data_IF_838691467999
#
_entry.id   IF_838691467999
#
_cell.length_a   1.000
_cell.length_b   1.000
_cell.length_c   1.000
_cell.angle_alpha   90.00
_cell.angle_beta   90.00
_cell.angle_gamma   90.00
#
_symmetry.space_group_name_H-M   'P 1'
#
loop_
_entity.id
_entity.type
_entity.pdbx_description
1 polymer ?
#
# COMPACT_ATOMS: atom_id res chain seq x y z
N UNK A 1 10.28 5.23 12.23
CA UNK A 1 9.09 4.87 12.78
C UNK A 1 8.94 3.77 12.42
N UNK A 2 7.77 2.68 13.40
CA UNK A 2 7.39 1.73 13.12
C UNK A 2 6.48 1.42 11.81
N UNK A 3 6.94 0.29 10.83
CA UNK A 3 6.57 0.69 9.75
C UNK A 3 4.99 0.50 9.59
N UNK A 4 4.30 -0.18 10.74
CA UNK A 4 2.65 0.27 10.29
C UNK A 4 2.40 1.25 10.91
N UNK A 5 2.91 2.11 11.27
CA UNK A 5 2.62 3.72 12.01
C UNK A 5 1.49 4.34 11.15
N UNK A 6 2.02 4.74 9.72
CA UNK A 6 1.92 5.81 9.24
C UNK A 6 1.58 5.31 7.51
N UNK A 7 2.14 4.52 7.24
CA UNK A 7 2.06 4.16 5.28
C UNK A 7 2.51 4.94 4.64
N UNK A 8 2.43 5.75 4.51
CA UNK A 8 3.26 7.01 4.11
C UNK A 8 4.01 6.95 3.10
N UNK A 9 3.68 7.55 1.68
CA UNK A 9 5.01 7.04 0.85
C UNK A 9 5.26 9.06 0.51
N UNK A 10 6.45 8.77 -0.71
CA UNK A 10 6.78 10.03 -0.93
C UNK A 10 5.68 11.13 -1.77
N UNK A 11 4.75 10.00 -2.95
CA UNK A 11 3.71 10.06 -3.24
C UNK A 11 2.53 9.83 -2.65
N UNK A 12 1.45 10.61 -2.35
CA UNK A 12 0.32 10.25 -1.44
C UNK A 12 -0.68 10.81 -1.93
N UNK A 13 -1.63 10.47 -2.55
CA UNK A 13 -3.01 11.49 -2.27
C UNK A 13 -3.80 11.43 -1.38
N UNK A 14 -3.77 10.99 -0.41
CA UNK A 14 -4.36 10.65 0.58
C UNK A 14 -5.87 10.20 0.77
N UNK A 15 -6.53 10.56 1.60
CA UNK A 15 -7.96 9.82 1.27
C UNK A 15 -8.92 10.83 0.33
N UNK A 16 -8.49 11.23 -1.41
CA UNK A 16 -9.20 11.14 -2.87
C UNK A 16 -9.44 10.26 -3.68
N UNK A 17 -9.61 10.79 -4.84
CA UNK A 17 -9.84 10.04 -5.79
C UNK A 17 -9.12 10.53 -6.96
N UNK A 18 -8.86 9.59 -7.87
CA UNK A 18 -8.75 9.87 -9.63
C UNK A 18 -7.12 10.49 -9.81
N UNK A 19 -6.06 9.97 -8.72
CA UNK A 19 -4.86 10.26 -9.54
C UNK A 19 -4.34 9.45 -10.68
N UNK A 20 -3.52 9.84 -11.18
CA UNK A 20 -2.91 9.33 -12.51
C UNK A 20 -1.04 9.60 -12.51
N UNK A 21 -0.62 8.74 -11.57
CA UNK A 21 0.74 8.96 -11.34
C UNK A 21 1.26 7.77 -12.64
N UNK A 22 2.04 8.55 -13.72
CA UNK A 22 2.64 7.76 -14.64
C UNK A 22 3.86 8.22 -15.02
N UNK A 23 5.14 7.26 -15.75
CA UNK A 23 5.59 7.92 -16.53
C UNK A 23 6.74 8.31 -15.32
N UNK A 24 6.77 7.76 -14.02
CA UNK A 24 7.97 8.21 -12.87
C UNK A 24 8.73 7.51 -12.71
N UNK A 25 9.89 7.84 -12.25
CA UNK A 25 10.91 7.36 -11.49
C UNK A 25 10.82 7.70 -9.67
N UNK A 26 10.43 6.37 -8.93
CA UNK A 26 10.07 6.81 -7.73
C UNK A 26 11.22 5.82 -6.87
N UNK A 27 11.96 6.95 -6.23
CA UNK A 27 12.88 5.58 -5.85
C UNK A 27 13.82 6.36 -4.20
N UNK A 28 14.44 5.24 -4.01
CA UNK A 28 15.21 6.18 -2.41
C UNK A 28 14.40 6.51 -0.93
N UNK A 29 13.44 5.82 -1.72
CA UNK A 29 12.05 6.14 -0.23
C UNK A 29 12.72 5.79 1.39
N UNK A 30 12.90 6.33 2.30
CA UNK A 30 13.30 5.04 3.67
C UNK A 30 12.07 4.36 4.23
N UNK A 31 10.74 4.49 3.55
CA UNK A 31 9.83 4.01 4.00
C UNK A 31 9.04 3.59 2.56
N UNK A 32 7.76 4.20 2.15
CA UNK A 32 7.60 3.70 0.58
C UNK A 32 7.29 4.49 0.10
N UNK A 33 7.49 4.09 -1.64
CA UNK A 33 7.44 5.13 -2.66
C UNK A 33 6.10 6.05 -3.13
N UNK A 34 5.17 5.13 -2.85
CA UNK A 34 3.71 5.65 -3.17
C UNK A 34 2.86 4.98 -2.13
N UNK A 35 1.90 5.77 -1.61
CA UNK A 35 0.63 5.44 -0.85
C UNK A 35 -0.68 6.04 -1.12
N UNK A 36 -1.35 4.66 -1.97
CA UNK A 36 -2.60 5.26 -2.59
C UNK A 36 -3.55 5.28 -1.08
N UNK A 37 -4.24 6.65 -1.09
CA UNK A 37 -5.52 6.87 -0.46
C UNK A 37 -5.35 6.06 1.18
N UNK A 38 -4.40 6.84 2.07
CA UNK A 38 -4.05 6.78 3.59
C UNK A 38 -5.44 7.46 4.04
N UNK A 39 -6.17 6.79 4.56
CA UNK A 39 -7.19 6.92 5.56
C UNK A 39 -6.79 8.09 6.90
N UNK A 40 -7.97 9.49 6.61
CA UNK A 40 -7.79 10.10 7.55
C UNK A 40 -7.74 9.32 9.21
N UNK A 41 -6.85 9.25 9.86
CA UNK A 41 -6.71 8.73 10.83
C UNK A 41 -7.43 9.82 11.80
N UNK A 42 -8.56 9.43 12.59
CA UNK A 42 -8.83 10.41 13.60
C UNK A 42 -7.78 10.71 14.58
N UNK A 43 -7.68 11.92 14.79
CA UNK A 43 -6.41 12.44 16.19
C UNK A 43 -6.56 11.47 16.82
N UNK A 44 -4.90 10.73 16.73
CA UNK A 44 -4.50 9.76 17.91
C UNK A 44 -4.83 10.08 19.55
N UNK A 45 -5.92 10.35 19.44
CA UNK A 45 -6.43 10.82 20.66
C UNK A 45 -6.65 9.36 21.56
N UNK A 46 -5.63 8.71 21.75
CA UNK A 46 -6.08 7.70 23.13
C UNK A 46 -6.57 8.79 24.16
N UNK A 47 -7.75 9.44 24.15
CA UNK A 47 -8.01 10.10 25.35
C UNK A 47 -8.65 9.40 26.12
N UNK A 48 -9.43 8.58 25.87
CA UNK A 48 -9.25 6.97 26.91
C UNK A 48 -8.21 6.10 27.52
N UNK A 49 -7.18 6.27 26.74
CA UNK A 49 -6.55 5.55 27.09
C UNK A 49 -5.31 5.75 27.71
N UNK A 50 -5.27 6.60 28.74
CA UNK A 50 -3.88 7.70 29.06
C UNK A 50 -2.90 6.50 29.58
N UNK A 51 -3.17 5.30 30.18
CA UNK A 51 -2.66 4.19 29.95
C UNK A 51 -2.04 2.89 29.04
N UNK A 52 -2.44 2.91 28.16
CA UNK A 52 -2.68 2.15 27.36
C UNK A 52 -2.84 2.50 25.82
N UNK A 53 -1.17 2.41 25.00
CA UNK A 53 -1.34 2.50 23.90
C UNK A 53 -2.05 1.48 23.07
N UNK A 54 -2.90 2.09 22.09
CA UNK A 54 -3.10 0.98 21.04
C UNK A 54 -2.50 0.46 20.43
N UNK A 55 -2.34 -0.76 19.82
CA UNK A 55 -1.08 -1.22 18.96
C UNK A 55 -1.38 -0.77 17.43
N UNK A 56 -0.54 -1.28 16.60
CA UNK A 56 -1.20 -0.78 14.90
C UNK A 56 -2.06 -1.63 14.63
N UNK A 57 -2.41 -2.68 14.93
CA UNK A 57 -3.84 -3.49 14.53
C UNK A 57 -4.94 -3.19 15.55
N UNK A 58 -4.60 -2.62 16.34
CA UNK A 58 -6.19 -2.05 16.73
C UNK A 58 -6.74 -0.67 16.42
N UNK A 59 -5.59 0.32 15.76
CA UNK A 59 -5.68 1.41 15.34
C UNK A 59 -6.09 0.75 13.88
N UNK A 60 -5.42 -0.27 13.28
CA UNK A 60 -6.23 -0.40 11.68
C UNK A 60 -7.39 -1.04 11.77
N UNK A 61 -7.61 -1.73 12.97
CA UNK A 61 -9.12 -2.16 13.28
C UNK A 61 -10.45 -1.05 12.65
N UNK A 62 -9.84 -0.04 13.82
CA UNK A 62 -10.50 1.11 14.11
C UNK A 62 -11.18 1.86 12.45
N UNK A 63 -9.78 2.21 12.15
CA UNK A 63 -9.85 3.02 10.76
C UNK A 63 -10.78 1.97 9.75
N UNK A 64 -10.47 0.79 9.66
CA UNK A 64 -11.44 -0.07 8.71
C UNK A 64 -12.60 0.14 8.81
N UNK A 65 -13.02 0.05 10.55
CA UNK A 65 -14.61 0.04 10.80
C UNK A 65 -14.98 1.64 10.28
N UNK A 66 -14.68 2.76 10.65
CA UNK A 66 -14.95 4.03 10.21
C UNK A 66 -15.04 4.15 8.51
N UNK A 67 -14.14 3.30 7.87
CA UNK A 67 -13.86 3.68 6.53
C UNK A 67 -15.46 2.71 5.79
N UNK A 68 -15.25 1.91 6.60
CA UNK A 68 -17.03 1.05 6.50
C UNK A 68 -18.09 1.74 6.30
N UNK A 69 -18.27 2.81 7.38
CA UNK A 69 -19.18 3.62 7.63
C UNK A 69 -19.61 4.89 6.29
N UNK A 70 -18.09 5.09 6.54
CA UNK A 70 -17.82 6.26 5.54
C UNK A 70 -18.33 5.73 4.02
N UNK A 71 -17.88 4.39 4.04
CA UNK A 71 -18.70 3.76 2.35
C UNK A 71 -17.51 3.83 1.52
N UNK A 72 -16.74 2.84 0.35
CA UNK A 72 -16.28 2.71 -0.80
C UNK A 72 -16.59 3.28 -1.54
N UNK A 73 -16.72 4.20 -2.89
CA UNK A 73 -17.46 3.96 -3.75
C UNK A 73 -16.87 4.87 -4.56
N UNK A 74 -17.12 4.79 -5.95
CA UNK A 74 -16.39 5.43 -6.89
C UNK A 74 -16.83 6.60 -6.70
N UNK A 75 -17.16 7.07 -6.39
CA UNK A 75 -17.80 8.69 -6.25
C UNK A 75 -17.24 9.41 -5.10
N UNK A 76 -16.51 8.44 -4.25
CA UNK A 76 -15.93 9.70 -2.83
C UNK A 76 -14.23 8.79 -2.74
N UNK A 77 -14.26 8.21 -3.62
CA UNK A 77 -12.62 7.74 -3.31
C UNK A 77 -12.02 6.96 -4.35
N UNK A 78 -10.25 6.44 -4.25
CA UNK A 78 -9.88 5.36 -5.18
C UNK A 78 -9.83 5.99 -6.36
N UNK A 79 -9.94 5.04 -7.50
CA UNK A 79 -9.89 4.93 -8.55
C UNK A 79 -8.72 5.99 -9.19
N UNK A 80 -7.37 5.20 -8.64
CA UNK A 80 -5.92 5.82 -9.08
C UNK A 80 -5.54 4.93 -9.61
N UNK A 81 -4.68 5.51 -10.55
CA UNK A 81 -4.17 5.02 -11.93
C UNK A 81 -2.45 5.58 -11.61
N UNK A 82 -1.68 4.05 -11.69
CA UNK A 82 -0.44 3.98 -11.47
C UNK A 82 0.30 3.21 -12.26
N UNK A 83 1.12 3.64 -13.67
CA UNK A 83 1.62 3.68 -14.40
C UNK A 83 2.94 3.35 -15.48
N UNK A 84 3.36 3.00 -16.24
CA UNK A 84 4.77 2.46 -16.59
C UNK A 84 5.88 3.85 -15.60
N UNK A 85 5.52 3.38 -14.17
CA UNK A 85 6.39 3.86 -13.20
C UNK A 85 7.79 3.01 -12.63
N UNK A 86 9.09 3.15 -12.55
CA UNK A 86 10.06 2.37 -12.30
C UNK A 86 10.28 2.55 -10.89
N UNK A 87 9.57 1.83 -10.19
CA UNK A 87 9.71 2.19 -8.48
C UNK A 87 10.67 1.10 -7.73
N UNK A 88 11.49 1.43 -7.03
CA UNK A 88 12.74 0.56 -6.63
C UNK A 88 13.52 1.64 -4.98
N UNK A 89 14.11 0.72 -4.65
CA UNK A 89 15.15 1.13 -3.48
C UNK A 89 14.23 1.56 -2.30
N UNK A 90 13.45 1.22 -2.28
CA UNK A 90 12.15 1.63 -0.94
C UNK A 90 12.39 1.22 0.19
N UNK A 91 12.47 1.41 1.00
CA UNK A 91 12.80 0.74 2.70
C UNK A 91 11.92 -0.26 3.16
N UNK A 92 10.76 0.05 3.07
CA UNK A 92 9.32 -0.61 3.12
C UNK A 92 8.52 -1.12 2.04
N UNK A 93 7.75 -0.52 1.12
CA UNK A 93 6.79 -0.77 0.50
C UNK A 93 7.08 -0.13 -0.96
N UNK A 94 7.01 -0.46 -2.40
CA UNK A 94 6.76 0.25 -3.24
C UNK A 94 5.69 1.05 -3.60
N UNK A 95 4.55 0.21 -3.70
CA UNK A 95 3.24 1.08 -3.57
C UNK A 95 2.51 0.39 -2.08
N UNK A 96 2.08 1.07 -1.51
CA UNK A 96 1.16 0.86 -0.15
C UNK A 96 -0.13 1.52 -0.60
N UNK A 97 -1.12 0.84 -0.01
CA UNK A 97 -2.96 0.89 -0.58
C UNK A 97 -3.36 1.04 1.09
N UNK A 98 -3.54 1.75 1.66
CA UNK A 98 -4.07 2.35 3.31
C UNK A 98 -5.77 2.45 3.20
N UNK A 99 -6.38 2.10 2.54
CA UNK A 99 -8.11 1.68 2.44
C UNK A 99 -8.32 2.51 1.35
N UNK A 100 -7.66 3.23 0.93
CA UNK A 100 -7.87 4.16 -0.06
C UNK A 100 -7.54 3.63 -1.20
N UNK A 101 -6.99 2.68 -1.70
CA UNK A 101 -6.39 2.49 -2.79
C UNK A 101 -7.58 2.03 -3.44
N UNK A 102 -8.87 1.63 -3.21
CA UNK A 102 -9.86 0.90 -3.94
C UNK A 102 -10.05 1.05 -5.41
N UNK A 103 -10.79 0.39 -6.04
CA UNK A 103 -11.25 0.81 -7.79
C UNK A 103 -9.85 1.05 -8.93
N UNK A 104 -8.72 1.33 -7.83
CA UNK A 104 -7.39 1.78 -8.73
C UNK A 104 -6.97 0.63 -9.71
N UNK A 105 -6.08 1.08 -10.30
CA UNK A 105 -5.39 0.18 -11.64
C UNK A 105 -4.22 0.61 -11.79
N UNK A 106 -3.35 -0.43 -11.44
CA UNK A 106 -1.21 -0.49 -10.96
C UNK A 106 -1.29 -1.13 -12.51
N UNK A 107 -0.77 -1.16 -13.22
CA UNK A 107 -0.18 -1.29 -14.52
C UNK A 107 0.98 -0.89 -14.90
N UNK A 108 2.02 -1.96 -16.00
CA UNK A 108 2.86 -1.36 -16.59
C UNK A 108 4.17 -0.94 -15.55
N UNK A 109 4.16 -1.30 -14.68
CA UNK A 109 5.24 -0.43 -13.45
C UNK A 109 6.02 -1.71 -13.95
N UNK A 110 7.41 -0.96 -13.34
CA UNK A 110 8.90 -1.95 -12.68
C UNK A 110 8.93 -1.66 -11.27
N UNK A 111 8.78 -2.73 -10.78
CA UNK A 111 8.77 -2.99 -9.09
C UNK A 111 10.06 -3.44 -8.50
N UNK A 112 11.61 -3.07 -7.86
CA UNK A 112 12.37 -3.94 -7.89
C UNK A 112 12.91 -2.91 -6.55
N UNK A 113 13.53 -3.76 -6.10
CA UNK A 113 14.96 -3.73 -4.86
C UNK A 113 13.62 -2.86 -3.64
N UNK A 114 12.44 -3.60 -3.13
CA UNK A 114 11.56 -2.95 -2.04
C UNK A 114 12.55 -4.19 -1.27
N UNK A 115 12.72 -2.98 -0.01
CA UNK A 115 13.07 -3.99 1.47
C UNK A 115 14.29 -4.80 1.39
N UNK A 116 14.83 -4.37 0.31
CA UNK A 116 16.34 -5.25 0.28
C UNK A 116 17.49 -5.04 1.01
N UNK A 117 17.81 -3.94 1.55
CA UNK A 117 18.19 -3.75 2.95
C UNK A 117 17.73 -4.76 4.30
N UNK A 118 16.52 -5.48 4.31
CA UNK A 118 16.01 -5.55 5.14
C UNK A 118 15.95 -4.71 6.54
N UNK A 119 16.29 -3.66 6.69
CA UNK A 119 15.97 -3.01 7.81
C UNK A 119 14.72 -2.55 8.51
N UNK A 120 13.98 -3.00 7.92
CA UNK A 120 12.15 -2.79 8.60
C UNK A 120 12.02 -4.32 8.67
N UNK A 121 11.67 -4.84 9.62
CA UNK A 121 10.78 -6.00 9.48
C UNK A 121 9.42 -5.70 10.03
N UNK A 122 8.16 -7.00 9.88
CA UNK A 122 6.72 -6.92 10.67
C UNK A 122 6.13 -6.50 8.56
N UNK A 123 5.32 -6.10 9.29
CA UNK A 123 3.48 -5.80 8.00
C UNK A 123 4.17 -4.55 7.66
N UNK A 124 3.45 -4.62 6.52
CA UNK A 124 3.41 -3.29 5.71
C UNK A 124 4.53 -3.67 4.40
N UNK A 125 5.77 -4.81 4.14
CA UNK A 125 6.90 -4.36 3.37
C UNK A 125 6.33 -5.73 1.63
N UNK A 126 6.93 -4.92 0.73
CA UNK A 126 6.53 -5.44 -0.02
C UNK A 126 6.56 -4.86 -1.47
N UNK A 127 6.62 -5.39 -2.87
CA UNK A 127 6.85 -4.67 -4.10
C UNK A 127 5.07 -3.27 -4.07
N UNK A 128 4.05 -4.66 -3.85
CA UNK A 128 2.93 -3.52 -3.60
C UNK A 128 2.50 -4.18 -2.24
N UNK A 129 1.66 -3.43 -0.99
CA UNK A 129 0.99 -3.79 -0.01
C UNK A 129 -0.10 -3.06 -0.20
N UNK A 130 -1.39 -3.85 -0.34
CA UNK A 130 -2.63 -3.12 0.32
C UNK A 130 -3.19 -3.72 0.97
N UNK A 131 -3.88 -3.10 2.15
CA UNK A 131 -5.45 -2.98 2.77
C UNK A 131 -6.68 -2.82 2.22
N UNK A 132 -7.90 -3.11 2.56
CA UNK A 132 -8.66 -2.79 0.96
C UNK A 132 -8.57 -2.96 -0.40
N UNK A 133 -8.11 -4.05 -0.84
CA UNK A 133 -7.60 -4.48 -2.65
C UNK A 133 -9.06 -4.43 -2.45
N UNK A 134 -10.21 -3.54 -2.69
CA UNK A 134 -11.21 -3.84 -3.24
C UNK A 134 -11.64 -3.21 -4.68
N UNK A 135 -11.91 -4.51 -6.07
CA UNK A 135 -12.20 -4.02 -7.34
C UNK A 135 -11.14 -3.34 -7.83
N UNK A 136 -9.14 -4.14 -7.02
CA UNK A 136 -8.46 -2.98 -7.94
C UNK A 136 -7.81 -4.54 -8.77
N UNK A 137 -7.37 -3.80 -9.94
CA UNK A 137 -6.79 -4.34 -10.77
C UNK A 137 -5.26 -4.31 -11.23
N UNK A 138 -4.42 -5.23 -10.80
CA UNK A 138 -2.87 -5.14 -10.91
C UNK A 138 -3.13 -5.94 -12.07
N UNK A 139 -1.80 -5.38 -12.98
CA UNK A 139 -1.53 -5.75 -14.65
C UNK A 139 -0.31 -5.64 -14.97
N UNK A 140 0.15 -6.80 -15.61
CA UNK A 140 1.81 -6.61 -16.66
C UNK A 140 2.40 -5.49 -15.64
N UNK A 141 2.76 -6.11 -14.71
CA UNK A 141 4.02 -5.38 -13.61
C UNK A 141 4.93 -6.07 -13.73
N UNK A 142 6.19 -5.85 -13.57
CA UNK A 142 7.29 -6.65 -12.92
C UNK A 142 7.93 -6.10 -11.75
N UNK A 143 8.25 -7.67 -10.80
CA UNK A 143 8.29 -7.27 -9.61
C UNK A 143 9.86 -8.40 -9.22
N UNK A 144 10.92 -7.70 -9.03
CA UNK A 144 11.91 -8.54 -8.69
C UNK A 144 12.09 -7.91 -7.69
N UNK A 145 13.45 -8.97 -6.82
CA UNK A 145 14.53 -8.13 -5.86
C UNK A 145 13.63 -7.62 -4.37
N UNK A 146 12.15 -7.94 -4.79
CA UNK A 146 11.75 -7.83 -3.54
C UNK A 146 11.52 -8.52 -2.35
N UNK A 147 11.21 -7.78 -1.24
CA UNK A 147 11.11 -9.05 0.03
C UNK A 147 9.78 -9.87 -0.34
N UNK A 148 8.85 -9.24 -0.71
CA UNK A 148 7.26 -9.68 -1.01
C UNK A 148 7.01 -8.95 -2.60
N UNK A 149 6.80 -9.44 -3.53
CA UNK A 149 6.39 -9.02 -4.70
C UNK A 149 4.82 -8.04 -4.57
N UNK A 150 3.85 -9.01 -3.99
CA UNK A 150 2.48 -8.72 -3.89
C UNK A 150 2.29 -8.92 -2.48
N UNK A 151 1.62 -8.15 -1.99
CA UNK A 151 0.42 -8.72 -0.76
C UNK A 151 -0.86 -8.05 -0.68
N UNK A 152 -2.09 -8.52 -0.58
CA UNK A 152 -3.26 -7.87 -0.62
C UNK A 152 -3.87 -8.33 0.95
N UNK A 153 -4.08 -7.87 1.64
CA UNK A 153 -4.12 -8.38 3.42
C UNK A 153 -5.64 -7.76 3.43
N UNK A 154 -5.81 -7.30 4.65
CA UNK A 154 -7.50 -7.35 5.01
C UNK A 154 -8.32 -6.17 4.26
N UNK A 155 -9.30 -6.97 3.89
CA UNK A 155 -10.60 -6.15 2.94
C UNK A 155 -10.34 -6.55 1.73
N UNK A 156 -9.06 -7.06 1.23
CA UNK A 156 -9.16 -7.39 -0.08
C UNK A 156 -10.50 -8.39 -0.83
N UNK A 157 -11.09 -8.21 -2.03
CA UNK A 157 -11.83 -8.58 -2.23
C UNK A 157 -12.18 -8.26 -4.05
N UNK A 158 -12.47 -8.91 -4.62
CA UNK A 158 -13.21 -8.39 -5.97
C UNK A 158 -11.58 -7.94 -7.04
N UNK A 159 -10.17 -7.95 -6.40
CA UNK A 159 -9.19 -7.79 -6.80
C UNK A 159 -8.61 -8.68 -8.05
N UNK A 160 -8.19 -8.35 -9.33
CA UNK A 160 -7.99 -9.32 -10.53
C UNK A 160 -6.18 -8.89 -10.65
N UNK A 161 -5.75 -10.35 -10.42
CA UNK A 161 -3.63 -9.74 -10.45
C UNK A 161 -3.85 -10.63 -11.98
N UNK A 162 -3.46 -9.64 -13.15
CA UNK A 162 -2.99 -11.02 -14.12
C UNK A 162 -1.95 -10.49 -14.57
N UNK A 163 -1.12 -11.10 -15.78
CA UNK A 163 0.29 -10.33 -16.34
C UNK A 163 1.27 -10.38 -15.92
N UNK A 164 1.21 -10.38 -14.57
CA UNK A 164 2.36 -9.84 -14.05
C UNK A 164 3.58 -10.82 -14.24
N UNK A 165 4.97 -10.24 -14.10
CA UNK A 165 5.75 -11.18 -13.51
C UNK A 165 6.40 -10.98 -12.32
N UNK A 166 7.12 -12.16 -11.72
CA UNK A 166 7.34 -12.16 -10.39
C UNK A 166 8.87 -13.05 -10.62
N UNK A 167 9.99 -12.45 -10.08
CA UNK A 167 10.95 -12.99 -9.96
C UNK A 167 11.96 -12.98 -8.88
N UNK A 168 12.63 -13.55 -8.51
CA UNK A 168 13.68 -13.20 -7.12
C UNK A 168 13.71 -12.46 -6.29
N UNK A 169 12.34 -12.85 -5.90
CA UNK A 169 11.83 -12.17 -4.27
C UNK A 169 11.89 -13.16 -3.40
N UNK A 170 12.85 -12.75 -2.10
CA UNK A 170 13.74 -13.30 -1.53
C UNK A 170 12.90 -13.71 -0.03
N UNK A 171 11.73 -13.50 0.19
CA UNK A 171 10.71 -14.59 0.81
C UNK A 171 10.09 -16.10 -0.14
N UNK A 172 10.77 -17.09 0.44
CA UNK A 172 9.97 -18.21 -0.60
C UNK A 172 8.01 -18.50 -0.23
N UNK A 173 8.04 -18.31 0.55
CA UNK A 173 6.43 -18.18 0.80
C UNK A 173 6.00 -17.14 0.65
N UNK A 174 5.25 -16.77 -0.66
CA UNK A 174 4.73 -15.90 -1.33
C UNK A 174 3.32 -16.27 -0.24
N UNK A 175 2.87 -15.87 0.49
CA UNK A 175 1.30 -15.69 1.40
C UNK A 175 0.08 -15.42 0.35
#
# INVERSE_FOLDING_TARGET
>A
APPTAYQEGMIGPHWSKGWIIEDCEVCDSKCSGISLGKYKQPNNDNKWLKWKFKDGTQTERDNICQAQIEGWTKENIGSHIVRRCNIHDCGQTGIVGHLGGVFSIIEDNHIHHINNKQNLAGAEIGGIKMHAAIDVIIRRNHFHHCTRGLWLDWQAQGTRVTQNLFHDNTFPSDY
#
